data_IF_845923675510
#
_entry.id   IF_845923675510
#
_cell.length_a   1.000
_cell.length_b   1.000
_cell.length_c   1.000
_cell.angle_alpha   90.00
_cell.angle_beta   90.00
_cell.angle_gamma   90.00
#
_symmetry.space_group_name_H-M   'P 1'
#
loop_
_entity.id
_entity.type
_entity.pdbx_description
1 polymer ?
#
# COMPACT_ATOMS: atom_id res chain seq x y z
N UNK A 1 -77.06 -13.35 1.00
CA UNK A 1 -75.09 -13.25 0.89
C UNK A 1 -74.48 -12.41 1.04
N UNK A 2 -73.89 -11.88 1.73
CA UNK A 2 -72.77 -11.14 1.43
C UNK A 2 -71.53 -11.84 1.15
N UNK A 3 -70.66 -11.83 -0.08
CA UNK A 3 -69.61 -12.10 -0.17
C UNK A 3 -68.31 -10.83 -0.29
N UNK A 4 -67.44 -11.62 1.06
CA UNK A 4 -66.50 -10.72 1.63
C UNK A 4 -65.00 -10.92 0.52
N UNK A 5 -64.56 -9.91 -0.10
CA UNK A 5 -63.51 -10.04 -0.78
C UNK A 5 -62.26 -9.92 -0.21
N UNK A 6 -61.29 -10.57 -0.17
CA UNK A 6 -59.87 -10.41 0.83
C UNK A 6 -59.05 -9.89 0.09
N UNK A 7 -58.48 -8.76 -0.06
CA UNK A 7 -56.96 -7.77 -0.53
C UNK A 7 -55.98 -8.54 0.30
N UNK A 8 -55.40 -9.13 -0.32
CA UNK A 8 -53.51 -9.57 0.18
C UNK A 8 -52.60 -8.61 -0.16
N UNK A 9 -52.22 -7.55 0.63
CA UNK A 9 -51.18 -6.95 0.04
C UNK A 9 -49.71 -7.54 -0.08
N UNK A 10 -49.17 -7.18 -1.47
CA UNK A 10 -48.12 -7.63 -1.81
C UNK A 10 -46.79 -7.04 -1.64
N UNK A 11 -46.14 -7.49 -0.68
CA UNK A 11 -44.80 -7.69 -0.40
C UNK A 11 -44.00 -7.23 -1.55
N UNK A 12 -43.85 -6.18 -1.61
CA UNK A 12 -42.60 -5.63 -2.71
C UNK A 12 -41.29 -6.30 -1.92
N UNK A 13 -40.57 -7.24 -2.37
CA UNK A 13 -39.36 -7.51 -1.73
C UNK A 13 -38.26 -6.29 -2.65
N UNK A 14 -37.74 -5.44 -2.05
CA UNK A 14 -36.47 -4.76 -2.37
C UNK A 14 -35.18 -5.46 -2.07
N UNK A 15 -34.92 -6.44 -3.45
CA UNK A 15 -33.35 -6.69 -3.12
C UNK A 15 -32.75 -5.09 -3.63
N UNK A 16 -32.13 -5.01 -2.24
CA UNK A 16 -30.58 -3.92 -2.16
C UNK A 16 -29.25 -5.12 -2.78
N UNK A 17 -29.22 -5.02 -4.03
CA UNK A 17 -28.40 -5.59 -4.86
C UNK A 17 -26.85 -4.75 -4.12
N UNK A 18 -25.65 -5.54 -3.29
CA UNK A 18 -24.43 -4.80 -3.11
C UNK A 18 -23.53 -4.94 -3.93
N UNK A 19 -23.63 -3.59 -4.59
CA UNK A 19 -22.73 -3.61 -6.00
C UNK A 19 -21.02 -3.84 -5.00
N UNK A 20 -20.54 -4.68 -5.15
CA UNK A 20 -19.41 -5.33 -5.36
C UNK A 20 -18.44 -4.15 -5.69
N UNK A 21 -17.28 -4.17 -4.11
CA UNK A 21 -16.82 -2.62 -4.40
C UNK A 21 -15.42 -2.89 -5.45
N UNK A 22 -15.11 -2.05 -5.86
CA UNK A 22 -14.11 -2.51 -7.13
C UNK A 22 -12.83 -2.13 -6.42
N UNK A 23 -12.73 -4.07 -5.89
CA UNK A 23 -11.33 -4.07 -5.13
C UNK A 23 -10.43 -3.43 -6.43
N UNK A 24 -9.41 -2.64 -5.88
CA UNK A 24 -8.63 -1.99 -6.85
C UNK A 24 -7.20 -3.18 -7.26
N UNK A 25 -6.35 -3.39 -8.31
CA UNK A 25 -5.30 -4.42 -8.41
C UNK A 25 -4.30 -3.62 -8.14
N UNK A 26 -3.25 -4.26 -7.87
CA UNK A 26 -1.92 -4.17 -7.75
C UNK A 26 -1.06 -3.53 -8.68
N UNK A 27 -0.53 -1.98 -8.29
CA UNK A 27 -0.12 -1.40 -9.49
C UNK A 27 0.75 -2.07 -10.34
N UNK A 28 0.70 -1.31 -11.83
CA UNK A 28 1.56 -1.83 -12.75
C UNK A 28 2.58 -0.81 -13.00
N UNK A 29 3.85 -0.36 -12.31
CA UNK A 29 4.54 0.67 -12.49
C UNK A 29 5.04 0.61 -13.66
N UNK A 30 5.70 1.48 -14.46
CA UNK A 30 6.78 1.50 -15.59
C UNK A 30 8.24 1.83 -14.63
N UNK A 31 8.50 1.72 -13.76
CA UNK A 31 9.50 1.72 -13.02
C UNK A 31 9.36 0.88 -11.97
N UNK A 32 10.17 0.14 -11.46
CA UNK A 32 10.55 -0.61 -10.53
C UNK A 32 11.26 -0.52 -9.59
N UNK A 33 11.94 0.35 -9.58
CA UNK A 33 13.17 0.64 -8.47
C UNK A 33 12.74 1.40 -7.63
N UNK A 34 13.12 1.09 -6.53
CA UNK A 34 12.91 1.69 -4.98
C UNK A 34 14.21 3.27 -5.15
N UNK A 35 14.45 4.21 -5.12
CA UNK A 35 15.79 5.27 -5.31
C UNK A 35 15.39 5.47 -3.35
N UNK A 36 15.99 5.20 -2.35
CA UNK A 36 16.67 5.33 -1.14
C UNK A 36 16.43 7.05 -0.99
N UNK A 37 16.02 7.63 -0.32
CA UNK A 37 14.97 7.61 0.01
C UNK A 37 13.91 8.45 -0.44
N UNK A 38 14.28 8.22 -1.90
CA UNK A 38 13.50 9.63 -2.54
C UNK A 38 11.92 8.78 -3.55
N UNK A 39 11.65 7.45 -3.56
CA UNK A 39 10.65 7.50 -4.79
C UNK A 39 10.84 5.29 -4.37
N UNK A 40 9.79 4.98 -4.36
CA UNK A 40 9.25 4.13 -4.66
C UNK A 40 8.24 3.36 -5.88
N UNK A 41 9.03 2.98 -7.44
CA UNK A 41 8.60 2.57 -7.95
C UNK A 41 7.84 3.84 -8.97
N UNK A 42 8.60 4.76 -9.07
CA UNK A 42 8.74 6.01 -10.10
C UNK A 42 7.81 6.95 -9.03
N UNK A 43 7.00 6.27 -7.63
CA UNK A 43 6.27 7.87 -6.99
C UNK A 43 7.45 8.79 -5.87
N UNK A 44 7.47 10.08 -6.06
CA UNK A 44 8.19 11.00 -5.36
C UNK A 44 7.01 11.62 -4.39
N UNK A 45 8.04 11.83 -3.06
CA UNK A 45 6.72 12.60 -2.11
C UNK A 45 6.65 14.01 -2.97
N UNK A 46 5.87 14.78 -2.88
CA UNK A 46 5.11 16.14 -3.36
C UNK A 46 4.27 15.93 -4.45
N UNK A 47 4.91 14.37 -5.55
CA UNK A 47 3.94 14.29 -6.79
C UNK A 47 2.18 14.81 -6.31
N UNK A 48 1.52 15.27 -7.24
CA UNK A 48 0.54 15.36 -7.12
C UNK A 48 -0.37 13.44 -7.72
N UNK A 49 -1.02 13.51 -6.45
CA UNK A 49 -1.48 11.87 -6.18
C UNK A 49 -2.29 11.20 -7.72
N UNK A 50 -3.08 12.71 -7.82
CA UNK A 50 -3.76 11.91 -9.32
C UNK A 50 -2.88 11.72 -10.52
N UNK A 51 -1.18 12.21 -10.94
CA UNK A 51 -0.44 11.86 -11.82
C UNK A 51 0.01 9.95 -10.87
N UNK A 52 0.56 10.02 -9.69
CA UNK A 52 1.08 8.91 -9.11
C UNK A 52 -0.03 7.56 -9.33
N UNK A 53 -1.37 8.27 -9.45
CA UNK A 53 -2.16 6.51 -9.63
C UNK A 53 -1.97 6.85 -10.74
N UNK A 54 -1.68 7.48 -12.10
CA UNK A 54 -1.58 7.37 -13.41
C UNK A 54 -0.55 6.54 -13.56
N UNK A 55 0.54 6.85 -12.72
CA UNK A 55 1.92 6.38 -12.96
C UNK A 55 2.06 4.56 -12.78
N UNK A 56 1.27 4.19 -11.65
CA UNK A 56 0.61 3.17 -11.41
C UNK A 56 0.08 2.58 -11.78
N UNK A 57 -0.40 2.90 -12.86
CA UNK A 57 -1.65 2.31 -14.04
C UNK A 57 -3.25 2.24 -13.44
N UNK A 58 -3.56 3.25 -13.04
CA UNK A 58 -4.83 3.67 -12.61
C UNK A 58 -5.63 2.62 -12.17
N UNK A 59 -4.79 1.65 -11.28
CA UNK A 59 -5.45 0.50 -10.84
C UNK A 59 -5.95 0.60 -9.33
N UNK A 60 -5.46 1.92 -8.69
CA UNK A 60 -5.61 1.79 -7.43
C UNK A 60 -7.56 2.42 -7.49
N UNK A 61 -8.14 1.90 -6.14
CA UNK A 61 -9.37 2.71 -5.33
C UNK A 61 -8.76 3.48 -5.14
N UNK A 62 -9.24 4.75 -5.22
CA UNK A 62 -8.95 5.87 -4.87
C UNK A 62 -10.16 6.72 -4.54
N UNK A 63 -9.76 7.58 -3.17
CA UNK A 63 -10.96 8.58 -2.73
C UNK A 63 -9.63 9.73 -3.36
N UNK A 64 -10.08 10.96 -3.59
CA UNK A 64 -9.49 12.33 -3.67
C UNK A 64 -10.17 13.48 -2.87
N UNK A 65 -11.24 13.08 -2.28
CA UNK A 65 -11.74 14.37 -1.46
C UNK A 65 -11.07 13.90 0.39
N UNK A 66 -10.74 15.65 0.48
CA UNK A 66 -9.95 15.65 1.38
C UNK A 66 -8.44 15.63 1.39
N UNK A 67 -8.06 14.43 2.29
CA UNK A 67 -7.08 13.65 2.37
C UNK A 67 -6.86 12.61 1.22
N UNK A 68 -6.47 12.84 0.09
CA UNK A 68 -6.50 11.64 -1.45
C UNK A 68 -5.72 10.22 -0.60
N UNK A 69 -6.36 9.46 -0.80
CA UNK A 69 -5.80 7.48 -0.32
C UNK A 69 -5.89 7.09 -1.71
N UNK A 70 -5.16 6.27 -2.26
CA UNK A 70 -5.09 5.25 -3.71
C UNK A 70 -4.83 3.96 -2.83
N UNK A 71 -5.67 3.16 -2.78
CA UNK A 71 -5.37 1.58 -2.26
C UNK A 71 -5.23 0.83 -3.68
N UNK A 72 -4.43 -0.32 -3.43
CA UNK A 72 -3.87 -1.11 -4.58
C UNK A 72 -3.63 -2.85 -4.15
N UNK A 73 -4.38 -3.31 -4.33
CA UNK A 73 -5.40 -4.72 -3.67
C UNK A 73 -4.93 -5.70 -4.89
N UNK A 74 -4.17 -6.95 -4.60
CA UNK A 74 -3.94 -7.83 -5.21
C UNK A 74 -5.41 -8.97 -4.88
N UNK A 75 -5.34 -9.72 -6.10
CA UNK A 75 -6.10 -11.08 -5.85
C UNK A 75 -6.06 -11.71 -4.74
N UNK A 76 -6.79 -11.62 -3.40
CA UNK A 76 -6.42 -12.76 -2.00
C UNK A 76 -5.31 -12.22 -1.77
N UNK A 77 -5.23 -12.45 0.10
CA UNK A 77 -4.58 -12.05 1.16
C UNK A 77 -3.15 -12.10 0.46
N UNK A 78 -2.54 -13.32 -0.38
CA UNK A 78 -1.35 -14.02 -0.79
C UNK A 78 -0.96 -12.49 -1.48
N UNK A 79 -1.41 -11.91 -2.01
CA UNK A 79 -1.17 -10.95 -3.21
C UNK A 79 0.11 -9.56 -2.96
N UNK A 80 -0.71 -9.18 -1.44
CA UNK A 80 -0.03 -7.84 -1.23
C UNK A 80 -0.59 -6.71 -1.27
N UNK A 81 -0.34 -5.85 -0.87
CA UNK A 81 -1.11 -4.71 -0.50
C UNK A 81 0.13 -3.53 -1.28
N UNK A 82 -1.27 -2.40 -2.00
CA UNK A 82 0.42 -0.93 -1.89
C UNK A 82 -0.91 0.29 -1.59
N UNK A 83 0.09 1.12 -1.47
CA UNK A 83 -1.02 2.53 -1.06
C UNK A 83 -0.02 3.50 -1.45
N UNK A 84 -1.23 5.10 -1.91
CA UNK A 84 -0.58 6.34 -1.64
C UNK A 84 -1.55 7.01 -0.84
N UNK A 85 -1.01 7.78 -0.42
CA UNK A 85 -1.56 9.17 0.76
C UNK A 85 -1.33 10.04 0.55
N UNK A 86 -1.74 11.33 0.27
CA UNK A 86 -1.66 12.17 0.63
C UNK A 86 -2.27 13.18 1.05
N UNK A 87 -1.67 14.38 1.39
CA UNK A 87 -1.72 15.95 2.47
C UNK A 87 -2.58 16.38 1.84
N UNK A 88 -3.03 17.33 2.54
CA UNK A 88 -4.11 18.60 1.68
C UNK A 88 -3.42 19.29 0.41
N UNK A 89 -4.35 19.26 -0.28
CA UNK A 89 -3.94 19.90 -1.76
C UNK A 89 -3.53 18.73 -2.83
N UNK A 90 -3.76 17.43 -2.16
CA UNK A 90 -3.45 16.50 -3.09
C UNK A 90 -2.09 16.51 -3.59
N UNK A 91 -0.97 16.63 -2.54
CA UNK A 91 0.56 16.20 -2.89
C UNK A 91 0.72 14.69 -2.20
N UNK A 92 1.42 13.86 -2.55
CA UNK A 92 1.92 12.68 -2.24
C UNK A 92 2.64 12.46 -0.80
N UNK A 93 2.39 11.98 0.10
CA UNK A 93 2.78 12.57 1.63
C UNK A 93 2.95 10.89 1.96
N UNK A 94 2.76 9.73 1.73
CA UNK A 94 3.09 8.51 2.21
C UNK A 94 3.12 7.85 0.60
N UNK A 95 3.98 6.66 0.73
CA UNK A 95 3.60 5.60 -0.14
C UNK A 95 4.55 4.17 0.04
N UNK A 96 3.43 3.05 0.06
CA UNK A 96 4.06 1.79 0.64
C UNK A 96 3.51 0.90 -0.31
N UNK A 97 4.24 0.03 0.49
CA UNK A 97 4.14 -1.37 -0.37
C UNK A 97 4.42 -2.76 0.48
N UNK A 98 3.75 -3.50 0.66
CA UNK A 98 3.07 -4.54 1.72
C UNK A 98 2.95 -6.04 0.94
N UNK A 99 3.78 -6.73 1.68
CA UNK A 99 3.76 -8.54 1.77
C UNK A 99 2.21 -8.72 2.07
N UNK A 100 1.93 -9.87 1.03
CA UNK A 100 0.65 -10.74 1.60
C UNK A 100 0.69 -11.34 2.36
N UNK A 101 -0.58 -11.81 2.99
CA UNK A 101 -0.12 -12.99 4.58
C UNK A 101 -1.19 -14.09 3.73
N UNK A 102 -0.73 -15.89 3.87
CA UNK A 102 -1.64 -16.68 3.72
C UNK A 102 -2.63 -16.82 4.92
N UNK A 103 -3.45 -18.14 4.46
CA UNK A 103 -4.54 -18.32 5.54
C UNK A 103 -3.90 -18.31 7.26
N UNK A 104 -2.65 -18.16 7.32
CA UNK A 104 -2.19 -18.62 8.88
C UNK A 104 -1.55 -17.41 9.47
N UNK A 105 -1.68 -16.08 8.31
CA UNK A 105 -0.91 -15.06 8.91
C UNK A 105 0.23 -14.93 8.37
N UNK A 106 0.79 -16.05 7.49
CA UNK A 106 2.69 -15.49 7.16
C UNK A 106 2.87 -15.27 6.49
N UNK A 107 3.58 -14.21 5.94
CA UNK A 107 4.08 -13.28 5.08
C UNK A 107 4.18 -13.89 3.77
N UNK A 108 3.63 -14.11 2.49
CA UNK A 108 4.17 -14.50 1.19
C UNK A 108 4.87 -13.32 0.28
N UNK A 109 5.97 -13.89 -0.16
CA UNK A 109 6.97 -13.01 -0.73
C UNK A 109 6.65 -13.20 -2.00
N UNK A 110 5.63 -13.37 -2.74
CA UNK A 110 5.47 -13.53 -4.47
C UNK A 110 4.76 -12.49 -4.85
N UNK A 111 4.24 -12.49 -6.32
CA UNK A 111 4.10 -11.97 -7.43
C UNK A 111 4.54 -10.41 -7.43
N UNK A 112 4.32 -9.61 -7.85
CA UNK A 112 4.21 -7.87 -8.79
C UNK A 112 5.80 -7.28 -8.02
N UNK A 113 4.73 -7.34 -6.15
CA UNK A 113 5.31 -5.96 -5.28
C UNK A 113 6.70 -6.61 -5.32
N UNK A 114 6.93 -7.95 -5.32
CA UNK A 114 8.76 -8.10 -5.24
C UNK A 114 9.51 -8.20 -5.91
N UNK A 115 9.19 -7.75 -6.90
CA UNK A 115 10.37 -6.72 -8.41
C UNK A 115 10.74 -5.65 -7.94
N UNK A 116 9.90 -4.74 -7.15
CA UNK A 116 9.90 -3.63 -6.75
C UNK A 116 11.06 -3.57 -5.47
N UNK A 117 12.21 -2.90 -6.16
CA UNK A 117 13.35 -3.52 -4.92
C UNK A 117 14.77 -2.18 -5.56
N UNK A 118 15.79 -1.97 -4.40
CA UNK A 118 16.48 -0.96 -4.59
C UNK A 118 17.57 -1.42 -5.86
N UNK A 119 18.36 -0.57 -5.96
CA UNK A 119 19.64 -0.92 -6.71
C UNK A 119 20.55 -1.98 -6.08
N UNK A 120 20.53 -2.19 -5.05
CA UNK A 120 21.47 -3.01 -4.18
C UNK A 120 20.44 -4.51 -4.23
N UNK A 121 19.58 -4.85 -4.77
CA UNK A 121 18.39 -5.56 -4.92
C UNK A 121 17.58 -6.07 -3.28
N UNK A 122 17.39 -4.73 -2.80
CA UNK A 122 16.38 -4.66 -1.13
C UNK A 122 15.39 -4.61 -1.41
N UNK A 123 14.38 -5.73 -1.53
CA UNK A 123 12.93 -5.75 -1.52
C UNK A 123 12.16 -6.36 -1.03
N UNK A 124 11.09 -6.49 -0.99
CA UNK A 124 10.33 -7.54 0.10
C UNK A 124 9.92 -9.20 -0.21
N UNK A 125 10.67 -9.38 1.22
CA UNK A 125 11.08 -10.63 1.03
C UNK A 125 12.53 -11.09 1.46
N UNK A 126 13.42 -9.70 1.28
CA UNK A 126 14.75 -9.65 1.32
C UNK A 126 14.91 -9.93 2.86
N UNK A 127 16.46 -10.28 3.39
CA UNK A 127 16.85 -10.59 4.82
C UNK A 127 16.48 -8.89 5.14
N UNK A 128 15.85 -8.03 6.29
CA UNK A 128 16.30 -7.09 7.28
C UNK A 128 17.92 -6.47 7.13
N UNK A 129 18.33 -7.66 7.08
CA UNK A 129 20.17 -7.71 8.17
C UNK A 129 21.35 -7.02 6.92
N UNK A 130 20.38 -7.36 5.20
CA UNK A 130 20.97 -6.37 4.21
C UNK A 130 20.63 -4.57 4.38
N UNK A 131 20.31 -4.24 4.90
CA UNK A 131 19.66 -2.58 4.95
C UNK A 131 20.68 -2.37 5.65
N UNK A 132 21.43 -2.20 6.74
CA UNK A 132 22.44 -1.51 7.33
C UNK A 132 23.76 -1.78 6.64
N UNK A 133 23.65 -3.04 5.67
CA UNK A 133 24.97 -3.05 5.15
C UNK A 133 25.18 -2.53 3.45
N UNK A 134 23.86 -2.15 3.10
CA UNK A 134 23.48 -1.47 2.08
C UNK A 134 24.00 -0.02 2.45
N UNK A 135 23.44 0.73 3.36
CA UNK A 135 22.81 1.82 3.93
C UNK A 135 23.35 2.16 5.49
N UNK A 136 24.52 2.67 5.37
CA UNK A 136 25.13 2.31 6.61
C UNK A 136 24.73 3.25 8.27
N UNK A 137 23.95 4.10 7.43
CA UNK A 137 23.57 5.04 8.48
C UNK A 137 22.03 4.51 8.53
N UNK A 138 21.10 3.76 8.35
CA UNK A 138 19.93 3.21 8.74
C UNK A 138 20.25 3.23 10.47
N UNK A 139 19.03 3.50 10.72
CA UNK A 139 18.87 3.48 12.09
C UNK A 139 17.45 2.50 12.49
N UNK A 140 17.77 1.55 13.68
CA UNK A 140 17.37 0.19 13.76
C UNK A 140 15.75 1.01 14.37
N UNK A 141 14.48 0.51 13.86
CA UNK A 141 13.48 1.30 15.31
C UNK A 141 14.16 0.26 16.31
N UNK A 142 13.13 1.06 17.51
CA UNK A 142 13.35 0.75 18.94
C UNK A 142 12.54 -0.24 19.34
N UNK A 143 11.59 -0.81 18.45
CA UNK A 143 11.17 -1.87 18.52
C UNK A 143 11.30 -3.25 17.89
N UNK A 144 12.50 -2.94 17.40
CA UNK A 144 13.35 -3.78 16.59
C UNK A 144 12.78 -4.20 15.32
N UNK A 145 11.45 -3.98 14.88
CA UNK A 145 10.48 -4.24 14.14
C UNK A 145 10.94 -4.03 12.06
N UNK A 146 12.41 -3.17 12.21
CA UNK A 146 12.38 -2.52 11.08
C UNK A 146 13.62 -1.24 11.33
N UNK A 147 14.02 -1.00 10.45
CA UNK A 147 15.23 -0.08 9.33
C UNK A 147 14.51 1.41 9.20
N UNK A 148 15.31 2.27 9.24
CA UNK A 148 14.68 3.53 9.18
C UNK A 148 15.78 4.43 8.36
N UNK A 149 15.82 5.03 6.89
CA UNK A 149 16.83 5.44 6.28
C UNK A 149 16.14 6.65 6.02
N UNK A 150 17.05 7.89 6.60
CA UNK A 150 16.69 9.37 6.69
C UNK A 150 16.65 10.31 5.18
N UNK A 151 15.97 11.05 5.07
CA UNK A 151 16.21 11.64 3.84
C UNK A 151 16.33 12.90 3.73
N UNK A 152 17.13 13.97 3.09
CA UNK A 152 16.68 15.30 3.07
C UNK A 152 15.81 15.73 3.23
N UNK A 153 16.09 17.20 4.55
CA UNK A 153 14.31 17.21 4.99
C UNK A 153 13.87 16.96 6.23
N UNK A 154 12.53 16.57 5.58
CA UNK A 154 11.69 15.77 6.19
C UNK A 154 11.20 14.11 5.76
N UNK A 155 12.10 13.93 4.99
CA UNK A 155 11.35 12.26 4.43
C UNK A 155 12.72 11.53 4.82
N UNK A 156 11.57 10.28 5.30
CA UNK A 156 12.35 8.76 5.21
C UNK A 156 11.54 7.96 4.81
N UNK A 157 12.49 6.80 4.82
CA UNK A 157 12.30 5.07 4.34
C UNK A 157 12.44 4.35 5.45
N UNK A 158 11.10 3.45 5.23
CA UNK A 158 11.15 2.52 6.42
C UNK A 158 11.11 1.54 5.65
N UNK A 159 12.02 0.42 6.08
CA UNK A 159 11.98 -1.47 5.53
C UNK A 159 11.50 -2.16 7.06
N UNK A 160 10.33 -2.33 7.10
CA UNK A 160 9.65 -3.07 8.06
C UNK A 160 9.80 -4.80 8.35
N UNK A 161 10.21 -5.47 9.61
CA UNK A 161 10.55 -6.74 9.39
C UNK A 161 9.76 -7.37 10.44
N UNK A 162 8.21 -7.43 10.27
CA UNK A 162 7.57 -7.95 11.00
C UNK A 162 7.89 -9.08 11.55
N UNK A 163 7.83 -10.17 11.11
CA UNK A 163 8.34 -11.45 11.33
C UNK A 163 9.51 -11.80 11.92
N UNK A 164 10.45 -10.44 11.81
CA UNK A 164 11.34 -10.29 12.23
C UNK A 164 12.59 -10.89 11.66
N UNK A 165 12.65 -11.18 10.59
CA UNK A 165 13.93 -11.73 9.89
C UNK A 165 13.67 -10.88 8.52
N UNK A 166 12.03 -10.92 7.60
CA UNK A 166 12.18 -10.47 6.17
C UNK A 166 11.75 -9.40 6.42
N UNK A 167 11.88 -8.13 5.01
CA UNK A 167 11.34 -7.13 4.68
C UNK A 167 9.58 -7.48 3.99
N UNK A 168 9.05 -7.05 5.14
CA UNK A 168 7.81 -7.24 5.05
C UNK A 168 6.88 -6.17 4.61
N UNK A 169 7.41 -5.06 4.72
CA UNK A 169 7.06 -3.71 4.07
C UNK A 169 8.05 -2.59 4.12
N UNK A 170 7.45 -1.67 2.98
CA UNK A 170 8.37 -0.60 2.76
C UNK A 170 7.36 0.17 2.42
N UNK A 171 7.70 1.57 2.92
CA UNK A 171 7.24 2.71 3.30
C UNK A 171 8.40 4.27 2.57
N UNK A 172 7.88 5.37 1.76
CA UNK A 172 8.46 6.53 1.97
C UNK A 172 7.92 7.38 2.55
N UNK A 173 7.96 8.11 3.32
CA UNK A 173 6.82 9.10 4.43
C UNK A 173 7.47 11.00 4.16
N UNK A 174 6.60 11.83 3.98
CA UNK A 174 7.01 12.79 3.95
C UNK A 174 6.85 13.24 5.31
N UNK A 175 7.70 13.38 6.57
CA UNK A 175 7.24 13.92 7.52
C UNK A 175 8.48 13.58 9.02
N UNK A 176 8.67 14.19 9.81
CA UNK A 176 9.87 14.04 11.05
C UNK A 176 9.89 12.48 11.99
N UNK A 177 10.76 11.68 11.28
CA UNK A 177 10.35 10.33 12.22
C UNK A 177 10.62 10.98 13.63
N UNK A 178 9.77 10.20 14.67
CA UNK A 178 9.62 10.24 16.21
C UNK A 178 10.32 9.01 16.68
N UNK A 179 11.81 9.28 16.82
CA UNK A 179 13.00 8.06 17.64
C UNK A 179 12.19 7.90 19.08
#
# INVERSE_FOLDING_TARGET
MKRAIAVLPAVAAVTLALAPSAVGALPKPKDTRIVVPKAIAGIELKMKIKKANRDWGRRGDCDFKGFGVCTYEGRGRRSGSASIEAARRGNVSSVEIEAGTDKHDEYVFKGRLRRIETKEGIGLGDRGAKVPKAYPKAIRTANKTGYIVEGKGRSYMTFRTLDGKHITGISLVDGKHQG
#
